data_IF_181764786831
#
_entry.id   IF_181764786831
#
_cell.length_a   1.000
_cell.length_b   1.000
_cell.length_c   1.000
_cell.angle_alpha   90.00
_cell.angle_beta   90.00
_cell.angle_gamma   90.00
#
_symmetry.space_group_name_H-M   'P 1'
#
loop_
_entity.id
_entity.type
_entity.pdbx_description
1 polymer ?
#
# COMPACT_ATOMS: atom_id res chain seq x y z
N UNK A 1 48.88 81.90 -8.90
CA UNK A 1 47.92 83.07 -9.41
C UNK A 1 46.17 82.67 -8.69
N UNK A 2 45.93 83.06 -7.27
CA UNK A 2 45.44 84.01 -6.90
C UNK A 2 44.04 83.62 -7.57
N UNK A 3 42.80 83.44 -7.12
CA UNK A 3 42.35 84.66 -6.09
C UNK A 3 40.77 83.79 -5.13
N UNK A 4 40.50 83.28 -3.91
CA UNK A 4 40.33 84.25 -3.09
C UNK A 4 38.79 84.56 -3.45
N UNK A 5 37.40 84.05 -2.28
CA UNK A 5 36.66 84.95 -1.61
C UNK A 5 34.98 84.48 -2.01
N UNK A 6 34.28 84.10 -1.03
CA UNK A 6 34.03 84.74 0.01
C UNK A 6 33.07 83.97 1.08
N UNK A 7 32.81 83.43 2.28
CA UNK A 7 31.72 83.20 3.35
C UNK A 7 30.73 83.46 2.74
N UNK A 8 29.44 83.17 2.81
CA UNK A 8 27.60 83.62 3.63
C UNK A 8 27.43 82.25 4.55
N UNK A 9 27.36 82.55 5.63
CA UNK A 9 26.87 81.49 6.30
C UNK A 9 25.49 81.72 6.26
N UNK A 10 24.70 80.66 6.27
CA UNK A 10 23.18 80.49 6.42
C UNK A 10 23.01 79.63 7.28
N UNK A 11 22.23 80.05 8.51
CA UNK A 11 22.05 79.44 9.59
C UNK A 11 20.55 78.72 8.77
N UNK A 12 20.52 77.30 9.13
CA UNK A 12 19.68 76.68 9.08
C UNK A 12 19.04 76.20 10.19
N UNK A 13 17.95 76.53 10.63
CA UNK A 13 17.00 76.28 12.21
C UNK A 13 16.59 74.75 11.99
N UNK A 14 17.59 73.91 12.54
CA UNK A 14 16.41 72.46 12.53
C UNK A 14 15.58 72.25 13.36
N UNK A 15 14.24 72.70 13.07
CA UNK A 15 12.90 72.03 13.48
C UNK A 15 12.93 70.89 13.49
N UNK A 16 13.08 70.29 14.93
CA UNK A 16 13.10 68.70 15.10
C UNK A 16 11.58 68.43 15.07
N UNK A 17 11.50 67.58 14.56
CA UNK A 17 9.89 67.31 14.33
C UNK A 17 10.14 65.78 15.19
N UNK A 18 9.82 66.06 16.42
CA UNK A 18 10.03 64.34 16.82
C UNK A 18 8.27 63.70 16.38
N UNK A 19 8.55 63.22 15.52
CA UNK A 19 7.33 62.31 14.83
C UNK A 19 7.33 61.28 15.80
N UNK A 20 6.34 61.53 16.65
CA UNK A 20 5.62 60.03 17.57
C UNK A 20 4.80 59.39 16.87
N UNK A 21 5.92 58.24 15.99
CA UNK A 21 5.64 57.25 15.89
C UNK A 21 4.76 56.54 16.70
N UNK A 22 3.44 56.53 16.99
CA UNK A 22 2.54 55.26 17.83
C UNK A 22 2.70 54.00 17.55
N UNK A 23 3.68 53.64 16.96
CA UNK A 23 3.66 51.72 16.89
C UNK A 23 2.43 51.31 17.55
N UNK A 24 1.43 51.11 17.07
CA UNK A 24 0.02 50.38 17.74
C UNK A 24 0.91 48.85 18.02
N UNK A 25 1.21 48.56 19.44
CA UNK A 25 1.05 46.74 19.30
C UNK A 25 0.31 46.67 18.91
N UNK A 26 0.64 45.81 18.39
CA UNK A 26 -0.28 44.57 17.61
C UNK A 26 0.32 43.62 18.59
N UNK A 27 -1.42 43.13 19.81
CA UNK A 27 -1.54 42.49 20.94
C UNK A 27 -1.33 41.19 20.11
N UNK A 28 -0.36 40.78 20.39
CA UNK A 28 -0.23 39.13 19.43
C UNK A 28 -1.47 38.76 20.27
N UNK A 29 -2.38 38.19 19.67
CA UNK A 29 -3.32 37.10 20.56
C UNK A 29 -2.44 35.71 20.35
N UNK A 30 -2.28 35.68 21.76
CA UNK A 30 -1.84 33.93 22.18
C UNK A 30 -2.89 33.27 22.06
N UNK A 31 -3.02 32.22 20.88
CA UNK A 31 -4.05 31.34 21.23
C UNK A 31 -3.68 29.81 21.57
N UNK A 32 -4.42 29.10 22.67
CA UNK A 32 -3.94 28.00 23.10
C UNK A 32 -4.50 26.74 22.00
N UNK A 33 -4.07 25.48 22.49
CA UNK A 33 -3.81 24.03 21.97
C UNK A 33 -5.14 23.47 22.30
N UNK A 34 -5.82 22.66 21.37
CA UNK A 34 -6.69 21.79 21.64
C UNK A 34 -5.65 20.19 22.06
N UNK A 35 -6.45 19.53 22.99
CA UNK A 35 -5.92 18.14 23.53
C UNK A 35 -6.18 17.28 22.06
N UNK A 36 -4.94 16.83 21.70
CA UNK A 36 -4.98 15.62 20.69
C UNK A 36 -5.11 16.46 19.42
N UNK A 37 -5.19 15.08 18.90
CA UNK A 37 -5.51 15.72 16.99
C UNK A 37 -6.45 14.52 16.23
N UNK A 38 -7.49 14.83 15.27
CA UNK A 38 -8.62 14.46 14.63
C UNK A 38 -8.31 13.41 14.12
N UNK A 39 -8.23 12.53 15.28
CA UNK A 39 -7.36 10.99 14.70
C UNK A 39 -8.59 10.35 13.64
N UNK A 40 -8.12 9.39 12.54
CA UNK A 40 -9.33 8.79 11.82
C UNK A 40 -8.92 7.64 11.25
N UNK A 41 -9.12 6.92 10.25
CA UNK A 41 -8.90 5.99 9.42
C UNK A 41 -9.19 5.32 8.43
N UNK A 42 -8.39 5.39 7.47
CA UNK A 42 -8.49 4.59 5.77
C UNK A 42 -7.53 3.72 5.56
N UNK A 43 -7.88 2.73 5.09
CA UNK A 43 -6.93 1.67 4.31
C UNK A 43 -6.15 2.15 3.37
N UNK A 44 -4.42 1.96 3.75
CA UNK A 44 -3.50 2.34 3.20
C UNK A 44 -3.84 2.00 1.58
N UNK A 45 -4.35 1.10 0.82
CA UNK A 45 -4.95 0.77 -0.48
C UNK A 45 -6.30 0.81 -0.85
N UNK A 46 -6.93 1.03 -1.47
CA UNK A 46 -8.59 1.41 -1.74
C UNK A 46 -9.05 0.84 -3.40
N UNK A 47 -10.09 1.02 -3.44
CA UNK A 47 -10.07 0.78 -5.21
C UNK A 47 -11.57 1.82 -5.33
N UNK A 48 -11.29 2.64 -6.56
CA UNK A 48 -12.30 3.23 -7.00
C UNK A 48 -13.96 3.03 -6.66
N UNK A 49 -14.41 4.06 -6.29
CA UNK A 49 -16.24 3.63 -6.06
C UNK A 49 -16.56 3.27 -4.64
N UNK A 50 -15.51 3.07 -3.84
CA UNK A 50 -15.36 2.23 -2.64
C UNK A 50 -15.87 3.64 -1.52
N UNK A 51 -16.56 3.50 -0.67
CA UNK A 51 -16.86 5.07 0.37
C UNK A 51 -16.81 4.66 1.27
N UNK A 52 -16.04 5.71 2.06
CA UNK A 52 -15.55 5.80 3.52
C UNK A 52 -16.21 6.52 4.15
N UNK A 53 -16.61 6.18 5.60
CA UNK A 53 -17.28 7.49 6.19
C UNK A 53 -16.08 7.63 7.85
N UNK A 54 -15.88 8.64 7.62
CA UNK A 54 -14.48 8.77 8.04
C UNK A 54 -14.90 9.55 9.68
N UNK A 55 -14.54 9.37 10.45
CA UNK A 55 -14.74 10.01 12.24
C UNK A 55 -13.77 10.10 13.19
N UNK A 56 -13.48 11.82 12.87
CA UNK A 56 -12.15 12.21 14.09
C UNK A 56 -12.53 12.01 15.12
N UNK A 57 -11.65 11.33 15.41
CA UNK A 57 -11.66 11.26 16.83
C UNK A 57 -10.56 12.07 18.19
N UNK A 58 -10.63 11.30 19.04
CA UNK A 58 -9.80 12.28 20.50
C UNK A 58 -9.25 13.90 20.22
N UNK A 59 -9.87 14.41 19.89
CA UNK A 59 -9.73 15.93 20.11
C UNK A 59 -10.89 16.17 21.52
N UNK A 60 -9.92 17.46 22.13
CA UNK A 60 -10.71 17.94 23.00
C UNK A 60 -10.01 19.11 23.80
N UNK A 61 -11.50 20.42 23.96
CA UNK A 61 -11.13 21.66 24.99
C UNK A 61 -9.97 20.95 26.02
N UNK A 62 -9.01 21.92 26.31
CA UNK A 62 -8.26 21.82 27.97
C UNK A 62 -9.59 21.91 29.02
N UNK A 63 -9.09 20.75 29.73
CA UNK A 63 -10.13 20.97 31.40
C UNK A 63 -10.62 21.96 32.12
N UNK A 64 -9.82 22.92 31.53
CA UNK A 64 -10.07 24.80 32.43
C UNK A 64 -11.06 25.45 31.31
N UNK A 65 -11.05 24.81 30.26
CA UNK A 65 -11.65 25.61 29.40
C UNK A 65 -13.22 25.62 29.45
N UNK A 66 -13.96 27.00 29.74
CA UNK A 66 -15.49 26.61 30.44
C UNK A 66 -16.32 27.19 28.69
N UNK A 67 -15.72 27.46 27.74
CA UNK A 67 -16.48 27.47 26.67
C UNK A 67 -17.35 26.26 26.11
N UNK A 68 -18.69 26.57 25.90
CA UNK A 68 -19.62 25.96 25.33
C UNK A 68 -20.21 25.17 23.93
N UNK A 69 -18.90 26.09 23.08
CA UNK A 69 -18.73 26.04 22.22
C UNK A 69 -18.22 24.81 21.28
N UNK A 70 -18.44 24.25 20.32
CA UNK A 70 -18.04 22.77 20.02
C UNK A 70 -16.67 22.80 19.15
N UNK A 71 -16.20 21.74 18.94
CA UNK A 71 -15.03 21.68 18.06
C UNK A 71 -15.75 21.57 16.50
N UNK A 72 -15.46 22.78 15.47
CA UNK A 72 -15.54 22.44 14.57
C UNK A 72 -14.23 21.54 13.41
N UNK A 73 -14.71 20.92 12.95
CA UNK A 73 -13.66 20.14 11.37
C UNK A 73 -13.88 20.56 10.16
N UNK A 74 -13.16 19.98 9.64
CA UNK A 74 -12.46 20.74 8.16
C UNK A 74 -12.05 19.25 7.37
N UNK A 75 -12.66 18.99 6.39
CA UNK A 75 -11.83 17.55 5.55
C UNK A 75 -11.22 18.55 4.12
N UNK A 76 -10.38 17.85 3.68
CA UNK A 76 -9.72 18.50 2.36
C UNK A 76 -9.30 16.60 1.61
N UNK A 77 -9.45 16.70 0.58
CA UNK A 77 -9.03 15.26 0.30
C UNK A 77 -7.60 16.35 -1.40
N UNK A 78 -6.88 15.85 -1.48
CA UNK A 78 -5.42 16.17 -2.56
C UNK A 78 -5.14 14.91 -3.47
N UNK A 79 -4.92 14.97 -4.57
CA UNK A 79 -5.53 15.30 -5.67
C UNK A 79 -6.76 16.96 -5.41
N UNK A 80 -7.57 15.64 -5.26
CA UNK A 80 -9.20 15.65 -5.50
C UNK A 80 -9.97 17.15 -5.25
N UNK A 81 -9.46 17.86 -4.34
CA UNK A 81 -9.78 19.44 -4.38
C UNK A 81 -8.42 19.89 -5.56
N UNK A 82 -8.83 20.21 -6.13
CA UNK A 82 -8.54 21.45 -7.30
C UNK A 82 -7.40 22.60 -7.12
N UNK A 83 -7.05 22.85 -5.96
CA UNK A 83 -5.83 23.83 -5.81
C UNK A 83 -4.44 23.41 -4.93
N UNK A 84 -3.58 23.93 -5.66
CA UNK A 84 -2.35 24.29 -5.27
C UNK A 84 -1.54 24.32 -4.10
N UNK A 85 -2.95 25.26 -4.03
CA UNK A 85 -2.36 26.59 -2.89
C UNK A 85 -2.19 25.98 -1.50
N UNK A 86 -1.39 26.68 -0.58
CA UNK A 86 -0.50 26.36 0.72
C UNK A 86 -1.33 27.06 1.69
N UNK A 87 -2.32 27.73 1.40
CA UNK A 87 -3.24 28.20 2.30
C UNK A 87 -4.67 27.58 2.39
N UNK A 88 -5.02 26.56 3.08
CA UNK A 88 -6.33 25.99 2.92
C UNK A 88 -7.22 27.03 3.53
N UNK A 89 -8.36 27.73 3.08
CA UNK A 89 -8.97 28.20 3.68
C UNK A 89 -10.22 27.70 3.76
N UNK A 90 -11.31 27.85 4.53
CA UNK A 90 -12.68 26.86 4.98
C UNK A 90 -13.50 26.63 3.49
N UNK A 91 -12.86 27.66 2.76
CA UNK A 91 -13.77 27.42 1.06
C UNK A 91 -13.30 25.99 0.53
N UNK A 92 -11.95 26.09 1.01
CA UNK A 92 -11.38 24.92 0.39
C UNK A 92 -11.58 23.43 0.64
N UNK A 93 -12.45 23.21 2.01
CA UNK A 93 -12.64 22.21 3.00
C UNK A 93 -13.91 21.67 1.53
N UNK A 94 -12.99 19.82 1.86
CA UNK A 94 -14.57 18.92 1.00
C UNK A 94 -15.74 19.02 2.07
N UNK A 95 -15.43 19.26 3.46
CA UNK A 95 -16.21 19.46 4.19
C UNK A 95 -16.38 19.68 5.32
N UNK A 96 -16.64 20.59 5.80
CA UNK A 96 -16.98 21.47 7.46
C UNK A 96 -17.56 20.27 8.57
N UNK A 97 -18.53 19.39 8.21
CA UNK A 97 -18.60 18.31 9.57
C UNK A 97 -17.60 17.75 9.92
N UNK A 98 -17.92 17.11 11.22
CA UNK A 98 -17.54 16.34 11.90
C UNK A 98 -17.04 14.94 10.86
N UNK A 99 -18.22 14.55 10.24
CA UNK A 99 -18.08 13.51 9.81
C UNK A 99 -18.22 13.36 8.05
N UNK A 100 -17.11 12.49 7.61
CA UNK A 100 -17.10 13.28 6.21
C UNK A 100 -17.04 11.65 5.46
N UNK A 101 -17.46 11.79 4.44
CA UNK A 101 -18.14 10.70 3.36
C UNK A 101 -17.30 10.80 2.27
N UNK A 102 -16.16 9.93 1.89
CA UNK A 102 -15.00 10.10 1.06
C UNK A 102 -15.50 8.99 0.31
N UNK A 103 -16.06 9.69 -1.37
CA UNK A 103 -16.39 8.40 -2.52
C UNK A 103 -14.74 8.38 -3.08
N UNK A 104 -13.93 7.28 -3.58
CA UNK A 104 -13.15 7.15 -4.24
C UNK A 104 -13.24 7.52 -5.54
N UNK A 105 -12.62 8.51 -5.93
CA UNK A 105 -12.35 8.44 -7.68
C UNK A 105 -11.73 7.34 -8.61
N UNK A 106 -12.45 7.81 -9.55
CA UNK A 106 -11.58 6.49 -10.71
C UNK A 106 -10.67 7.14 -11.38
N UNK A 107 -9.56 7.09 -10.36
CA UNK A 107 -8.36 7.98 -11.36
C UNK A 107 -7.08 6.91 -9.96
N UNK A 108 -5.95 6.03 -11.38
CA UNK A 108 -4.82 5.64 -10.18
C UNK A 108 -3.85 7.18 -9.64
N UNK A 109 -4.14 7.18 -8.57
CA UNK A 109 -2.89 8.10 -7.63
C UNK A 109 -2.86 7.69 -6.19
N UNK A 110 -2.23 8.27 -5.49
CA UNK A 110 -1.82 9.04 -4.19
C UNK A 110 -3.01 9.69 -4.12
N UNK A 111 -4.15 9.58 -2.76
CA UNK A 111 -5.09 10.66 -2.48
C UNK A 111 -4.29 10.81 -0.69
N UNK A 112 -4.65 11.97 -0.53
CA UNK A 112 -4.09 12.49 0.81
C UNK A 112 -5.37 12.71 1.25
N UNK A 113 -5.55 12.20 2.85
CA UNK A 113 -7.26 13.42 3.12
C UNK A 113 -6.57 13.73 4.44
N UNK A 114 -7.37 14.99 4.65
CA UNK A 114 -6.77 15.78 5.79
C UNK A 114 -7.78 16.21 6.44
N UNK A 115 -7.75 15.70 7.67
CA UNK A 115 -8.81 16.76 8.86
C UNK A 115 -8.31 17.75 10.10
N UNK A 116 -8.82 18.71 10.08
CA UNK A 116 -8.08 19.79 10.70
C UNK A 116 -9.35 19.81 11.45
N UNK A 117 -9.23 20.07 12.89
CA UNK A 117 -9.97 20.20 14.02
C UNK A 117 -10.00 21.74 14.68
N UNK A 118 -10.81 22.87 14.72
CA UNK A 118 -10.81 24.46 15.00
C UNK A 118 -11.26 24.59 16.18
N UNK A 119 -11.37 25.49 16.63
CA UNK A 119 -12.28 26.52 17.55
C UNK A 119 -11.44 27.40 17.92
N UNK A 120 -12.60 28.75 18.21
CA UNK A 120 -12.41 30.00 18.81
C UNK A 120 -11.43 29.66 19.92
N UNK A 121 -10.34 30.42 19.38
CA UNK A 121 -8.97 30.98 20.61
C UNK A 121 -8.13 29.81 20.59
N UNK A 122 -8.33 28.72 19.41
CA UNK A 122 -7.47 27.76 19.97
C UNK A 122 -6.86 27.07 18.30
N UNK A 123 -4.79 27.30 17.99
CA UNK A 123 -4.46 26.45 16.99
C UNK A 123 -5.33 25.38 16.22
N UNK A 124 -5.58 25.23 15.05
CA UNK A 124 -5.78 24.10 14.36
C UNK A 124 -5.10 22.92 14.64
N UNK A 125 -5.74 21.43 15.12
CA UNK A 125 -4.94 20.62 15.21
C UNK A 125 -5.26 19.67 13.86
N UNK A 126 -4.06 19.14 12.96
CA UNK A 126 -4.83 18.52 12.36
C UNK A 126 -3.82 17.17 12.06
N UNK A 127 -4.88 15.98 11.57
CA UNK A 127 -4.16 14.77 11.38
C UNK A 127 -4.25 14.54 9.48
N UNK A 128 -3.88 13.68 9.23
CA UNK A 128 -3.62 13.23 7.47
C UNK A 128 -3.48 11.85 7.42
N UNK A 129 -3.92 11.00 6.22
CA UNK A 129 -3.24 10.20 6.05
C UNK A 129 -3.67 9.53 4.42
N UNK A 130 -2.56 8.67 3.91
CA UNK A 130 -2.65 8.83 2.52
C UNK A 130 -3.35 7.35 1.89
N UNK A 131 -3.79 7.28 0.92
CA UNK A 131 -3.95 6.19 0.28
C UNK A 131 -3.98 6.04 -1.08
N UNK A 132 -3.79 4.73 -1.41
CA UNK A 132 -3.24 3.92 -3.01
C UNK A 132 -4.26 3.97 -3.88
N UNK A 133 -5.01 4.49 -4.47
CA UNK A 133 -5.78 3.92 -5.43
C UNK A 133 -5.52 2.75 -6.45
N UNK A 134 -6.06 1.93 -6.38
CA UNK A 134 -5.54 0.53 -7.33
C UNK A 134 -6.52 -0.16 -7.71
N UNK A 135 -6.90 -0.74 -8.76
CA UNK A 135 -7.71 -1.34 -9.81
C UNK A 135 -7.18 -2.95 -9.41
N UNK A 136 -8.40 -3.72 -9.77
CA UNK A 136 -7.91 -5.13 -9.76
C UNK A 136 -7.56 -5.80 -11.10
N UNK A 137 -7.49 -6.76 -11.24
CA UNK A 137 -7.01 -7.72 -12.56
C UNK A 137 -7.98 -7.00 -13.73
N UNK A 138 -7.97 -6.56 -14.84
CA UNK A 138 -8.35 -6.29 -16.12
C UNK A 138 -7.57 -5.14 -17.28
N UNK A 139 -8.82 -4.67 -17.59
CA UNK A 139 -7.86 -3.99 -18.75
C UNK A 139 -7.43 -2.65 -18.13
N UNK A 140 -8.15 -1.74 -17.26
CA UNK A 140 -7.95 -0.62 -16.58
C UNK A 140 -6.92 -1.15 -15.12
N UNK A 141 -6.40 -2.03 -14.95
CA UNK A 141 -5.66 -2.72 -14.10
C UNK A 141 -4.92 -2.03 -13.57
N UNK A 142 -4.30 -1.97 -11.89
CA UNK A 142 -3.03 -1.23 -11.69
C UNK A 142 -2.03 -2.08 -11.68
N UNK A 143 -1.68 -3.38 -11.81
CA UNK A 143 -0.56 -4.30 -12.10
C UNK A 143 -0.43 -4.11 -13.43
N UNK A 144 0.05 -3.46 -14.17
CA UNK A 144 1.42 -3.58 -15.81
C UNK A 144 2.08 -4.44 -15.91
N UNK A 145 2.41 -4.96 -17.06
CA UNK A 145 3.73 -5.59 -17.16
C UNK A 145 3.21 -7.31 -16.93
N UNK A 146 1.18 -7.98 -16.49
CA UNK A 146 1.19 -9.26 -16.64
C UNK A 146 0.54 -9.22 -17.71
N UNK A 147 1.02 -10.13 -18.26
CA UNK A 147 0.07 -10.57 -19.98
C UNK A 147 -0.38 -12.21 -19.20
N UNK A 148 -1.61 -12.51 -19.76
CA UNK A 148 -2.22 -13.99 -19.54
C UNK A 148 -2.25 -14.27 -20.59
N UNK A 149 -1.48 -15.50 -20.87
CA UNK A 149 -0.97 -16.42 -22.00
C UNK A 149 -2.41 -16.51 -22.52
N UNK A 150 -3.52 -17.23 -22.12
CA UNK A 150 -4.65 -17.75 -22.96
C UNK A 150 -5.93 -17.15 -21.57
N UNK A 151 -6.65 -15.77 -22.15
CA UNK A 151 -8.06 -15.74 -21.78
C UNK A 151 -9.21 -16.34 -21.83
N UNK A 152 -8.98 -17.46 -22.11
CA UNK A 152 -10.01 -18.59 -22.12
C UNK A 152 -9.35 -19.88 -21.19
N UNK A 153 -8.27 -19.49 -20.69
CA UNK A 153 -7.91 -20.57 -19.46
C UNK A 153 -8.64 -19.58 -17.66
N UNK A 154 -9.70 -19.68 -17.69
CA UNK A 154 -10.27 -19.06 -16.33
C UNK A 154 -11.13 -20.06 -15.89
N UNK A 155 -11.17 -20.01 -14.49
CA UNK A 155 -12.43 -20.43 -13.94
C UNK A 155 -12.63 -19.42 -12.84
N UNK A 156 -13.84 -19.76 -12.06
CA UNK A 156 -15.03 -18.90 -11.65
C UNK A 156 -14.98 -20.02 -10.24
N UNK A 157 -13.85 -19.06 -9.09
CA UNK A 157 -14.74 -20.14 -7.56
C UNK A 157 -15.72 -19.75 -7.29
N UNK A 158 -16.74 -20.91 -6.91
CA UNK A 158 -17.89 -20.78 -6.74
C UNK A 158 -18.55 -20.14 -5.44
N UNK A 159 -17.57 -20.24 -4.47
CA UNK A 159 -17.60 -19.45 -3.42
C UNK A 159 -17.65 -18.10 -3.38
N UNK A 160 -16.91 -17.81 -3.98
CA UNK A 160 -17.19 -15.80 -3.85
C UNK A 160 -17.25 -15.24 -5.10
N UNK A 161 -17.61 -16.05 -6.40
CA UNK A 161 -17.66 -15.67 -7.48
C UNK A 161 -16.09 -14.87 -8.56
N UNK A 162 -14.72 -14.94 -7.56
CA UNK A 162 -13.96 -14.61 -8.01
C UNK A 162 -13.32 -15.45 -9.39
N UNK A 163 -12.37 -14.81 -10.31
CA UNK A 163 -12.59 -15.69 -11.46
C UNK A 163 -10.42 -15.40 -11.19
N UNK A 164 -10.10 -16.57 -11.61
CA UNK A 164 -8.78 -16.94 -11.63
C UNK A 164 -8.48 -17.49 -12.95
N UNK A 165 -7.39 -16.78 -13.90
CA UNK A 165 -6.15 -17.20 -14.87
C UNK A 165 -5.52 -18.46 -14.28
N UNK A 166 -5.39 -18.98 -15.26
CA UNK A 166 -4.45 -20.18 -15.15
C UNK A 166 -3.34 -20.45 -16.36
N UNK A 167 -2.18 -21.09 -15.88
CA UNK A 167 -1.42 -21.37 -17.27
C UNK A 167 -0.87 -22.75 -17.21
N UNK A 168 -0.47 -23.84 -18.10
CA UNK A 168 0.42 -25.64 -18.46
C UNK A 168 1.37 -25.13 -18.11
N UNK A 169 2.00 -25.32 -16.99
CA UNK A 169 3.20 -25.51 -16.87
C UNK A 169 3.88 -26.81 -16.16
N UNK A 170 4.54 -27.69 -16.72
CA UNK A 170 5.50 -29.00 -16.18
C UNK A 170 3.89 -30.18 -16.13
N UNK A 171 3.54 -30.30 -16.88
CA UNK A 171 2.16 -30.72 -16.35
C UNK A 171 0.85 -30.99 -15.34
N UNK A 172 0.98 -29.61 -15.38
CA UNK A 172 -0.28 -29.11 -14.11
C UNK A 172 -0.38 -27.53 -14.76
N UNK A 173 -1.70 -27.50 -14.35
CA UNK A 173 -2.43 -25.74 -14.79
C UNK A 173 -2.45 -25.17 -13.18
N UNK A 174 -1.46 -23.86 -13.04
CA UNK A 174 -1.44 -22.79 -12.47
C UNK A 174 -2.09 -21.79 -12.15
N UNK A 175 -2.67 -21.63 -11.03
CA UNK A 175 -2.97 -19.99 -11.33
C UNK A 175 -2.02 -19.00 -11.61
N UNK A 176 -2.30 -18.14 -12.77
CA UNK A 176 -1.23 -16.87 -12.50
C UNK A 176 -1.46 -15.81 -11.19
N UNK A 177 -2.53 -15.62 -11.01
CA UNK A 177 -2.95 -14.50 -9.76
C UNK A 177 -2.78 -15.45 -8.65
N UNK A 178 -1.95 -15.03 -7.35
CA UNK A 178 -2.01 -15.32 -6.08
C UNK A 178 -3.94 -15.58 -5.41
N UNK A 179 -4.25 -16.08 -4.96
CA UNK A 179 -5.72 -16.75 -4.33
C UNK A 179 -6.19 -15.77 -3.58
N UNK A 180 -7.19 -15.19 -3.72
CA UNK A 180 -7.95 -13.96 -2.93
C UNK A 180 -8.62 -14.37 -2.45
N UNK A 181 -9.35 -15.21 -2.11
CA UNK A 181 -10.67 -15.82 -1.36
C UNK A 181 -10.53 -15.79 -0.37
N UNK A 182 -11.41 -14.60 0.21
CA UNK A 182 -11.63 -13.35 1.79
C UNK A 182 -12.46 -14.83 2.95
N UNK A 183 -12.73 -15.96 2.28
CA UNK A 183 -12.87 -16.93 3.71
C UNK A 183 -12.06 -17.00 4.58
N UNK A 184 -10.79 -16.71 4.22
CA UNK A 184 -9.64 -17.13 5.00
C UNK A 184 -8.64 -15.97 4.40
N UNK A 185 -7.45 -15.87 5.94
CA UNK A 185 -6.24 -15.08 5.21
C UNK A 185 -6.67 -13.69 5.41
N UNK A 186 -5.49 -12.52 5.15
CA UNK A 186 -5.26 -11.55 5.66
C UNK A 186 -4.99 -10.76 4.41
N UNK A 187 -5.57 -9.70 3.65
CA UNK A 187 -5.28 -8.67 2.68
C UNK A 187 -4.11 -8.05 3.15
N UNK A 188 -3.09 -7.74 2.17
CA UNK A 188 -1.85 -7.08 2.44
C UNK A 188 -2.09 -5.27 3.14
N UNK A 189 -1.53 -5.19 4.13
CA UNK A 189 -1.70 -3.64 5.07
C UNK A 189 -3.33 -3.70 5.52
N UNK A 190 -3.78 -4.75 5.43
CA UNK A 190 -5.43 -5.08 5.99
C UNK A 190 -6.13 -4.05 5.11
N UNK A 191 -5.74 -3.81 3.98
CA UNK A 191 -6.57 -3.27 2.64
C UNK A 191 -7.32 -4.63 2.05
N UNK A 192 -8.64 -4.39 1.93
CA UNK A 192 -9.60 -5.48 0.85
C UNK A 192 -9.44 -5.25 -0.59
N UNK A 193 -8.68 -4.24 -0.96
CA UNK A 193 -8.34 -3.92 -2.51
C UNK A 193 -7.05 -4.32 -2.85
N UNK A 194 -6.30 -4.70 -2.15
CA UNK A 194 -4.96 -5.21 -1.47
C UNK A 194 -5.09 -6.83 -2.28
N UNK A 195 -6.36 -7.40 -1.67
CA UNK A 195 -6.77 -9.06 -2.03
C UNK A 195 -6.52 -9.36 -3.29
N UNK A 196 -7.23 -8.28 -4.11
CA UNK A 196 -7.26 -8.77 -5.88
C UNK A 196 -6.10 -8.57 -6.72
N UNK A 197 -5.21 -7.91 -5.86
CA UNK A 197 -3.51 -6.99 -6.50
C UNK A 197 -2.90 -8.27 -5.92
N UNK A 198 -2.40 -8.56 -4.64
CA UNK A 198 -1.43 -9.41 -3.72
C UNK A 198 -1.73 -11.06 -3.48
N UNK A 199 -3.31 -10.97 -3.62
CA UNK A 199 -3.87 -12.21 -2.86
C UNK A 199 -3.97 -12.14 -1.95
N UNK A 200 -4.89 -12.88 -0.91
CA UNK A 200 -4.42 -12.70 0.97
C UNK A 200 -3.71 -13.71 1.32
N UNK A 201 -3.09 -13.25 2.40
CA UNK A 201 -2.19 -14.34 3.36
C UNK A 201 -2.49 -15.01 3.90
N UNK A 202 -2.18 -16.53 4.14
CA UNK A 202 -3.12 -17.31 4.60
C UNK A 202 -1.80 -17.77 5.66
N UNK A 203 -2.03 -18.24 6.98
CA UNK A 203 -1.75 -19.35 7.32
C UNK A 203 -1.30 -20.93 6.80
N UNK A 204 -0.71 -21.72 7.04
CA UNK A 204 -0.85 -22.92 6.34
C UNK A 204 -2.31 -23.63 6.70
N UNK A 205 -2.47 -23.30 7.89
CA UNK A 205 -3.80 -24.22 8.47
C UNK A 205 -4.76 -23.52 7.42
N UNK A 206 -5.07 -22.59 7.28
CA UNK A 206 -5.62 -22.03 5.86
C UNK A 206 -5.62 -22.39 4.49
N UNK A 207 -4.48 -21.91 4.34
CA UNK A 207 -3.54 -21.77 3.17
C UNK A 207 -4.37 -23.44 2.61
N UNK A 208 -4.07 -25.18 3.50
CA UNK A 208 -4.32 -26.39 3.28
C UNK A 208 -5.52 -26.15 3.10
N UNK A 209 -6.36 -25.81 3.09
CA UNK A 209 -8.16 -25.60 2.77
C UNK A 209 -8.51 -24.62 1.64
N UNK A 210 -7.58 -23.96 1.56
CA UNK A 210 -8.16 -21.92 0.89
C UNK A 210 -8.60 -22.46 -0.43
N UNK A 211 -7.93 -23.53 -1.14
CA UNK A 211 -7.82 -23.65 -2.89
C UNK A 211 -9.15 -23.97 -2.99
N UNK A 212 -9.87 -23.58 -4.41
CA UNK A 212 -11.24 -24.25 -4.64
C UNK A 212 -11.06 -25.24 -5.21
N UNK A 213 -12.66 -26.30 -5.35
CA UNK A 213 -12.76 -27.73 -5.28
C UNK A 213 -11.98 -27.76 -6.74
N UNK A 214 -11.35 -28.70 -6.81
CA UNK A 214 -10.53 -29.72 -7.76
C UNK A 214 -9.40 -28.94 -7.94
N UNK A 215 -8.86 -27.87 -7.46
CA UNK A 215 -7.66 -27.06 -7.38
C UNK A 215 -6.71 -27.77 -5.43
N UNK A 216 -5.50 -27.74 -5.89
CA UNK A 216 -4.76 -27.73 -4.35
C UNK A 216 -3.60 -26.64 -4.26
N UNK A 217 -3.03 -27.25 -2.98
CA UNK A 217 -1.47 -25.88 -2.96
C UNK A 217 -0.58 -26.95 -3.55
N UNK A 218 0.10 -26.58 -4.34
CA UNK A 218 1.28 -27.41 -4.97
C UNK A 218 2.57 -27.77 -3.95
N UNK A 219 2.90 -29.15 -3.93
CA UNK A 219 4.13 -29.72 -3.25
C UNK A 219 5.37 -29.36 -3.47
N UNK A 220 6.51 -29.42 -2.53
CA UNK A 220 7.51 -29.33 -3.49
C UNK A 220 8.26 -30.16 -4.61
N UNK A 221 7.35 -31.54 -4.52
CA UNK A 221 7.57 -32.34 -6.36
C UNK A 221 7.29 -31.65 -7.52
N UNK A 222 6.60 -30.58 -7.42
CA UNK A 222 5.57 -29.76 -8.16
C UNK A 222 6.57 -28.68 -8.83
N UNK A 223 6.61 -28.19 -7.67
CA UNK A 223 8.23 -26.63 -8.09
C UNK A 223 9.25 -27.61 -8.48
N UNK A 224 9.46 -28.97 -8.07
CA UNK A 224 10.33 -29.68 -8.51
C UNK A 224 10.26 -29.72 -10.20
N UNK A 225 9.79 -30.01 -10.46
CA UNK A 225 9.17 -30.49 -11.86
C UNK A 225 9.00 -29.26 -12.79
N UNK A 226 8.61 -28.18 -12.04
CA UNK A 226 8.42 -26.92 -12.56
C UNK A 226 9.68 -26.48 -13.15
N UNK A 227 10.78 -26.67 -11.92
CA UNK A 227 12.42 -26.25 -12.16
C UNK A 227 12.87 -26.84 -13.48
N UNK A 228 12.54 -28.16 -13.09
CA UNK A 228 13.47 -29.31 -14.15
C UNK A 228 12.71 -29.01 -15.42
N UNK A 229 11.86 -28.57 -15.82
CA UNK A 229 11.03 -28.20 -17.20
C UNK A 229 11.96 -26.87 -17.01
N UNK A 230 12.01 -26.27 -16.86
CA UNK A 230 12.67 -24.83 -17.34
C UNK A 230 14.00 -25.39 -17.05
N UNK A 231 15.07 -25.47 -16.71
CA UNK A 231 16.10 -25.66 -16.73
C UNK A 231 16.48 -26.92 -17.49
N UNK A 232 15.71 -28.08 -18.10
CA UNK A 232 16.08 -29.17 -18.36
C UNK A 232 16.98 -30.21 -17.45
N UNK A 233 17.32 -29.76 -16.46
CA UNK A 233 17.57 -30.57 -15.30
C UNK A 233 17.16 -31.59 -15.00
N UNK A 234 17.74 -32.55 -14.13
CA UNK A 234 17.30 -33.97 -13.66
C UNK A 234 17.39 -33.88 -12.13
N UNK A 235 16.57 -32.99 -11.54
CA UNK A 235 16.83 -33.01 -10.18
C UNK A 235 15.98 -33.99 -9.38
N UNK A 236 16.08 -34.98 -8.72
CA UNK A 236 15.47 -35.24 -7.28
C UNK A 236 14.86 -35.02 -6.37
N UNK A 237 15.58 -34.16 -5.56
CA UNK A 237 15.60 -34.27 -4.37
C UNK A 237 14.49 -32.72 -4.47
N UNK A 238 13.53 -32.92 -3.77
CA UNK A 238 12.26 -32.03 -4.00
C UNK A 238 12.33 -30.78 -2.91
N UNK A 239 13.12 -31.16 -1.38
CA UNK A 239 13.57 -29.89 -0.67
C UNK A 239 14.59 -30.11 -0.43
N UNK A 240 14.83 -29.17 -1.45
CA UNK A 240 16.02 -28.30 -1.32
C UNK A 240 15.88 -27.14 -2.09
N UNK A 241 17.23 -26.02 -2.22
CA UNK A 241 16.96 -24.71 -3.10
C UNK A 241 17.35 -25.49 -4.56
N UNK A 242 16.31 -24.52 -5.57
CA UNK A 242 16.57 -24.97 -7.35
C UNK A 242 17.11 -23.32 -7.93
N UNK A 243 18.15 -24.18 -8.40
CA UNK A 243 19.23 -22.65 -8.73
C UNK A 243 18.87 -22.54 -10.30
N UNK A 244 18.84 -21.27 -10.27
CA UNK A 244 18.53 -20.72 -11.87
C UNK A 244 17.24 -20.60 -12.28
N UNK A 245 16.86 -19.85 -13.37
CA UNK A 245 15.71 -19.69 -14.52
C UNK A 245 14.31 -19.16 -13.73
N UNK A 246 14.39 -18.87 -12.15
CA UNK A 246 13.42 -18.60 -11.99
C UNK A 246 12.49 -17.19 -12.35
N UNK A 247 13.59 -16.65 -13.31
CA UNK A 247 12.97 -14.86 -14.10
C UNK A 247 11.65 -15.47 -15.19
N UNK A 248 11.71 -17.14 -15.49
CA UNK A 248 11.20 -17.48 -16.60
C UNK A 248 9.42 -17.27 -15.76
N UNK A 249 9.57 -17.48 -14.61
CA UNK A 249 7.97 -17.39 -13.84
C UNK A 249 7.76 -16.01 -13.39
N UNK A 250 8.67 -15.15 -13.23
CA UNK A 250 8.46 -13.42 -12.64
C UNK A 250 8.14 -12.53 -13.48
N UNK A 251 6.57 -11.97 -13.55
CA UNK A 251 6.45 -10.92 -14.30
C UNK A 251 7.12 -9.55 -13.89
N UNK A 252 7.65 -9.05 -15.18
CA UNK A 252 8.49 -7.61 -14.89
C UNK A 252 6.64 -6.30 -14.67
N UNK A 253 6.09 -6.71 -13.47
CA UNK A 253 4.96 -5.73 -13.12
C UNK A 253 5.09 -4.90 -12.30
N UNK A 254 4.19 -3.64 -12.31
CA UNK A 254 4.44 -2.66 -11.98
C UNK A 254 2.73 -2.40 -10.62
N UNK A 255 3.05 -1.91 -9.83
CA UNK A 255 1.59 -1.50 -9.14
C UNK A 255 1.15 0.33 -9.49
N UNK A 256 0.60 0.49 -10.55
CA UNK A 256 0.30 1.82 -10.75
C UNK A 256 1.59 1.87 -11.80
N UNK A 257 2.03 3.03 -11.45
CA UNK A 257 3.88 3.27 -12.11
C UNK A 257 5.04 2.76 -11.51
N UNK A 258 4.74 1.87 -10.55
CA UNK A 258 5.93 1.57 -9.45
C UNK A 258 6.37 0.00 -9.66
N UNK A 259 7.51 0.10 -10.09
CA UNK A 259 8.19 -1.24 -9.85
C UNK A 259 7.66 -2.50 -9.05
N UNK A 260 7.72 -3.63 -9.29
CA UNK A 260 7.18 -4.04 -8.13
C UNK A 260 8.08 -5.32 -7.91
N UNK A 261 9.00 -5.87 -8.54
CA UNK A 261 10.33 -5.95 -8.14
C UNK A 261 11.12 -5.14 -8.35
N UNK A 262 12.21 -5.12 -7.01
CA UNK A 262 13.69 -4.71 -6.86
C UNK A 262 14.54 -4.70 -8.08
N UNK A 263 15.43 -3.41 -8.51
CA UNK A 263 15.94 -4.13 -10.21
C UNK A 263 17.19 -4.56 -9.56
N UNK A 264 17.47 -5.82 -10.13
CA UNK A 264 18.62 -6.75 -10.01
C UNK A 264 19.02 -6.48 -11.41
N UNK A 265 20.22 -6.46 -11.53
CA UNK A 265 20.72 -6.57 -13.43
C UNK A 265 21.13 -8.11 -13.62
N UNK A 266 21.25 -8.54 -12.79
CA UNK A 266 21.37 -10.18 -12.82
C UNK A 266 20.24 -11.31 -12.81
N UNK A 267 18.76 -10.69 -12.91
CA UNK A 267 18.22 -11.37 -13.33
C UNK A 267 17.15 -10.77 -14.31
N UNK A 268 17.19 -12.17 -15.03
CA UNK A 268 15.92 -11.34 -16.23
C UNK A 268 14.28 -12.33 -16.28
N UNK A 269 13.54 -11.23 -15.81
CA UNK A 269 12.34 -10.90 -15.79
C UNK A 269 12.06 -11.43 -16.96
N UNK A 270 11.13 -12.22 -17.48
CA UNK A 270 10.67 -12.54 -18.95
C UNK A 270 9.26 -13.30 -18.66
N UNK A 271 8.90 -14.30 -17.72
CA UNK A 271 7.86 -14.39 -17.51
C UNK A 271 7.24 -15.79 -18.54
N UNK A 272 8.18 -15.99 -19.36
CA UNK A 272 7.76 -17.37 -20.37
C UNK A 272 6.80 -18.40 -20.16
N UNK A 273 6.97 -18.64 -18.90
CA UNK A 273 5.54 -19.72 -18.20
C UNK A 273 4.02 -19.20 -18.23
N UNK A 274 4.22 -17.80 -18.53
CA UNK A 274 2.55 -17.16 -17.81
C UNK A 274 2.35 -17.32 -16.50
N UNK A 275 3.59 -17.93 -15.70
CA UNK A 275 2.97 -17.90 -13.90
C UNK A 275 3.33 -16.26 -13.09
N UNK A 276 3.79 -15.38 -14.11
CA UNK A 276 3.46 -13.91 -13.51
C UNK A 276 3.60 -14.42 -11.63
N UNK A 277 4.40 -14.88 -11.41
CA UNK A 277 5.10 -14.57 -10.30
C UNK A 277 5.34 -13.04 -9.54
N UNK A 278 5.13 -12.37 -8.64
CA UNK A 278 4.76 -11.36 -8.17
C UNK A 278 5.35 -11.06 -6.70
N UNK A 279 6.41 -10.18 -6.36
CA UNK A 279 7.11 -9.97 -4.96
C UNK A 279 5.95 -9.56 -3.73
N UNK A 280 4.93 -9.89 -3.68
CA UNK A 280 3.85 -10.13 -2.70
C UNK A 280 4.49 -9.68 -1.18
N UNK A 281 5.17 -10.54 -1.02
CA UNK A 281 5.90 -10.92 0.60
C UNK A 281 5.61 -12.32 1.26
N UNK A 282 5.93 -11.89 2.33
CA UNK A 282 5.58 -12.27 3.62
C UNK A 282 4.04 -11.80 5.04
N UNK A 283 3.40 -12.65 5.92
CA UNK A 283 3.38 -11.78 7.01
C UNK A 283 3.38 -12.39 8.24
N UNK A 284 4.03 -11.79 9.15
CA UNK A 284 3.87 -13.02 10.54
C UNK A 284 2.00 -12.58 11.52
N UNK A 285 1.58 -13.09 11.95
CA UNK A 285 0.58 -13.25 12.84
C UNK A 285 0.55 -13.40 14.09
N UNK A 286 0.53 -12.18 15.00
CA UNK A 286 0.76 -12.23 16.51
C UNK A 286 -0.55 -12.76 17.11
N UNK A 287 -0.39 -13.28 18.72
CA UNK A 287 -1.65 -13.67 19.40
C UNK A 287 -3.09 -13.03 19.09
N UNK A 288 -2.75 -11.46 19.25
CA UNK A 288 -3.95 -10.90 18.29
C UNK A 288 -4.56 -10.84 17.79
N UNK A 289 -3.70 -11.73 16.32
CA UNK A 289 -4.44 -11.75 15.35
C UNK A 289 -4.09 -10.75 14.60
N UNK A 290 -3.31 -9.62 14.92
CA UNK A 290 -2.65 -8.39 14.18
C UNK A 290 -1.60 -9.20 13.12
N UNK A 291 -1.86 -9.13 11.64
CA UNK A 291 -0.57 -9.18 10.62
C UNK A 291 0.30 -7.82 10.49
N UNK A 292 1.65 -8.43 10.23
CA UNK A 292 2.40 -7.45 9.80
C UNK A 292 3.45 -8.44 8.84
N UNK A 293 3.30 -7.47 7.86
CA UNK A 293 4.15 -8.00 6.25
C UNK A 293 5.21 -7.26 5.91
N UNK A 294 6.13 -8.35 5.34
CA UNK A 294 7.50 -8.23 4.91
C UNK A 294 7.80 -8.83 3.36
N UNK A 295 9.08 -7.94 3.08
CA UNK A 295 9.36 -8.15 2.14
C UNK A 295 8.49 -8.21 0.58
N UNK A 296 7.83 -7.45 0.62
CA UNK A 296 6.94 -6.73 -0.46
C UNK A 296 7.93 -5.82 -1.42
N UNK A 297 7.49 -6.14 -2.67
CA UNK A 297 8.99 -5.76 -3.66
C UNK A 297 10.16 -6.53 -4.02
N UNK A 298 10.35 -7.41 -2.71
CA UNK A 298 11.80 -8.32 -2.55
C UNK A 298 11.46 -9.56 -2.88
N UNK A 299 10.16 -10.19 -2.22
CA UNK A 299 9.91 -11.60 -2.46
C UNK A 299 8.81 -12.32 -2.92
N UNK A 300 8.91 -12.69 -3.86
CA UNK A 300 7.82 -13.92 -3.87
C UNK A 300 7.72 -15.17 -3.02
N UNK A 301 6.73 -15.26 -2.23
CA UNK A 301 6.42 -16.55 -1.42
C UNK A 301 5.25 -17.09 -2.09
N UNK A 302 5.29 -18.20 -1.53
CA UNK A 302 3.88 -19.31 -1.54
C UNK A 302 4.15 -20.70 -1.02
N UNK A 303 3.14 -20.93 0.08
CA UNK A 303 2.88 -22.09 0.75
C UNK A 303 3.24 -23.68 -0.06
N UNK A 304 3.30 -24.32 0.44
CA UNK A 304 3.82 -25.68 -0.28
C UNK A 304 2.22 -26.55 0.82
N UNK A 305 1.98 -28.11 0.40
CA UNK A 305 1.16 -28.96 0.79
C UNK A 305 2.18 -29.47 1.51
N UNK A 306 3.27 -29.54 1.57
CA UNK A 306 4.74 -30.43 2.62
C UNK A 306 4.64 -29.73 4.22
N UNK A 307 4.77 -30.60 5.06
CA UNK A 307 4.66 -30.45 6.02
C UNK A 307 6.47 -30.20 6.98
N UNK A 308 6.95 -29.46 7.37
CA UNK A 308 8.24 -29.37 8.06
C UNK A 308 8.50 -29.75 9.29
N UNK A 309 7.42 -30.10 9.78
CA UNK A 309 7.31 -31.15 11.08
C UNK A 309 6.05 -30.67 11.70
N UNK A 310 5.44 -31.12 13.24
CA UNK A 310 4.60 -31.24 13.48
C UNK A 310 3.59 -29.93 13.72
N UNK A 311 4.54 -28.59 13.64
CA UNK A 311 4.65 -27.02 13.74
C UNK A 311 5.06 -25.96 12.71
N UNK A 312 5.20 -26.80 11.34
CA UNK A 312 5.97 -26.00 10.90
C UNK A 312 5.55 -26.47 9.31
N UNK A 313 5.71 -25.70 8.33
CA UNK A 313 5.23 -26.35 6.48
C UNK A 313 6.31 -25.69 5.71
N UNK A 314 6.50 -26.36 4.42
CA UNK A 314 7.34 -25.44 3.84
C UNK A 314 6.94 -24.83 2.90
N UNK A 315 7.07 -23.47 2.71
CA UNK A 315 7.37 -22.77 1.68
C UNK A 315 8.14 -22.23 0.16
N UNK A 316 7.94 -21.99 -0.76
CA UNK A 316 8.98 -21.42 -1.79
C UNK A 316 9.19 -19.95 -1.84
N UNK A 317 10.14 -19.55 -2.24
CA UNK A 317 10.26 -17.97 -2.39
C UNK A 317 11.35 -17.83 -3.41
N UNK A 318 11.23 -16.45 -4.27
CA UNK A 318 12.45 -16.36 -4.74
C UNK A 318 12.91 -14.76 -4.48
N UNK A 319 14.37 -14.84 -4.19
CA UNK A 319 14.34 -13.45 -3.96
C UNK A 319 14.96 -12.67 -5.57
N UNK A 320 14.67 -10.98 -4.91
CA UNK A 320 14.70 -10.48 -6.31
C UNK A 320 16.50 -10.14 -7.10
N UNK A 321 17.46 -10.22 -6.13
CA UNK A 321 18.36 -10.60 -6.47
C UNK A 321 18.84 -11.86 -7.07
N UNK A 322 18.02 -13.13 -7.32
CA UNK A 322 19.08 -14.27 -7.55
C UNK A 322 17.58 -15.15 -8.47
N UNK A 323 17.89 -15.84 -9.41
CA UNK A 323 17.01 -16.27 -10.32
C UNK A 323 16.77 -17.60 -9.48
N UNK A 324 17.11 -17.88 -8.17
CA UNK A 324 16.92 -19.32 -7.92
C UNK A 324 15.40 -19.67 -7.04
N UNK A 325 14.74 -20.69 -6.86
CA UNK A 325 14.10 -20.72 -5.83
C UNK A 325 14.26 -21.65 -4.85
N UNK A 326 14.49 -20.69 -3.68
CA UNK A 326 14.87 -21.18 -2.16
C UNK A 326 13.71 -22.00 -1.60
N UNK A 327 14.11 -23.04 -0.47
CA UNK A 327 13.26 -23.55 0.34
C UNK A 327 13.75 -22.76 1.78
N UNK A 328 12.07 -22.25 2.46
CA UNK A 328 11.62 -22.23 3.29
C UNK A 328 10.92 -23.10 4.46
N UNK A 329 10.59 -23.09 6.05
CA UNK A 329 9.96 -23.39 6.71
C UNK A 329 9.26 -21.92 7.81
N UNK A 330 8.07 -22.42 7.62
CA UNK A 330 7.14 -21.65 8.72
C UNK A 330 6.56 -21.87 9.80
N UNK A 331 5.86 -21.46 10.87
CA UNK A 331 5.05 -21.96 11.70
C UNK A 331 3.62 -21.74 10.85
N UNK A 332 3.02 -22.96 11.01
CA UNK A 332 1.34 -23.45 10.50
C UNK A 332 0.69 -22.43 10.61
N UNK A 333 0.80 -21.23 11.85
CA UNK A 333 -0.09 -20.42 13.09
C UNK A 333 -0.05 -19.21 12.50
N UNK A 334 1.58 -19.11 12.87
CA UNK A 334 1.79 -17.50 13.04
C UNK A 334 3.08 -17.02 11.67
N UNK A 335 3.46 -17.91 10.62
CA UNK A 335 3.69 -17.55 9.31
C UNK A 335 2.19 -17.57 8.51
N UNK A 336 2.05 -16.33 7.85
CA UNK A 336 1.46 -16.13 6.57
C UNK A 336 2.02 -15.91 5.00
N UNK A 337 1.56 -16.40 4.03
CA UNK A 337 2.31 -16.72 2.80
C UNK A 337 1.27 -16.10 1.88
N UNK A 338 1.09 -16.09 0.48
CA UNK A 338 -0.09 -16.25 -0.37
C UNK A 338 -0.28 -17.68 -1.01
N UNK A 339 -0.55 -17.85 -1.65
CA UNK A 339 -1.05 -19.38 -1.94
C UNK A 339 -1.21 -18.77 -3.69
N UNK A 340 -0.74 -20.01 -4.33
CA UNK A 340 -1.15 -20.26 -5.63
C UNK A 340 -1.89 -21.25 -5.95
N UNK A 341 -2.82 -21.87 -6.45
CA UNK A 341 -3.30 -23.15 -6.47
C UNK A 341 -2.92 -24.06 -7.61
N UNK A 342 -3.03 -25.13 -7.65
CA UNK A 342 -2.72 -26.00 -9.01
C UNK A 342 -3.74 -27.40 -9.13
N UNK A 343 -3.92 -27.98 -10.02
CA UNK A 343 -4.33 -29.30 -10.44
C UNK A 343 -3.85 -30.26 -11.60
N UNK A 344 -3.57 -30.60 -12.01
CA UNK A 344 -3.45 -31.77 -13.07
C UNK A 344 -3.90 -31.17 -14.19
N UNK A 345 -3.06 -30.84 -15.11
CA UNK A 345 -3.73 -30.70 -16.61
C UNK A 345 -4.14 -31.57 -17.05
N UNK A 346 -5.70 -31.44 -18.31
CA UNK A 346 -6.12 -32.28 -18.63
C UNK A 346 -5.65 -32.52 -20.04
#
# INVERSE_FOLDING_TARGET
>A
MTHNRLFSAIAFTFILLLAFSCKKKEDKVEYNYLNGTPKFSIPAYVQPGEVYVLHPREVTRPSDDTSTDGIGYYWSVSPITTKKDTVRTEKDAASVSADYTLTIPDTLCTITTTCSAFAEGYYSSTSEASSIIVKPYGEDRSLKGITYPDKSKVITDSRDSKKYYYTTAAGLDWFVENLAFEGAGKPFLDSPAMADIFGMFYTWNEAAKACPAGWRLPSNEDFLALHNSLTGAKNTAAKTTFYGNMGDCMADAYLNDIKLWEFWPGVNINNKTGLAMIPAGYATINEDGNARYYGSTYYYTCWTSDEAGSDKAYYRYVYADKPDMLLGSGSKTDFASPVRCVRTSE
#
